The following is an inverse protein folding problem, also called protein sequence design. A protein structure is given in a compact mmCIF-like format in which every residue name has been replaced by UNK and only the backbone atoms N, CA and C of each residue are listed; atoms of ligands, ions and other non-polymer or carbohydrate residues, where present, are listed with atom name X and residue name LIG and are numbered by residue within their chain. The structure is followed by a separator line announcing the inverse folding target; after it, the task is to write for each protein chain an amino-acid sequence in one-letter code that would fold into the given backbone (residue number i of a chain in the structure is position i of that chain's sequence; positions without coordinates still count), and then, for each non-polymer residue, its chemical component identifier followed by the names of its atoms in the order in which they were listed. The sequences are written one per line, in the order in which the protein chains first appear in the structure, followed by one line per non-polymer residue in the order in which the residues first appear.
data_IF_955447937280
#
_entry.id   IF_955447937280
#
_cell.length_a   1.000
_cell.length_b   1.000
_cell.length_c   1.000
_cell.angle_alpha   90.00
_cell.angle_beta   90.00
_cell.angle_gamma   90.00
#
_symmetry.space_group_name_H-M   'P 1'
#
loop_
_entity.id
_entity.type
_entity.pdbx_description
1 polymer ?
#
# COMPACT_ATOMS: atom_id res chain seq x y z
N UNK A 1 33.24 -1.42 18.10
CA UNK A 1 31.85 -2.46 17.33
C UNK A 1 32.04 -4.19 17.35
N UNK A 2 30.95 -4.52 17.57
CA UNK A 2 31.44 -6.10 17.44
C UNK A 2 30.85 -6.61 16.17
N UNK A 3 31.10 -7.59 14.92
CA UNK A 3 31.02 -8.23 13.86
C UNK A 3 29.05 -8.28 14.07
N UNK A 4 28.74 -8.72 15.11
CA UNK A 4 27.45 -9.06 15.29
C UNK A 4 26.75 -7.69 14.83
N UNK A 5 27.05 -6.89 15.93
CA UNK A 5 26.17 -5.15 15.76
C UNK A 5 26.63 -5.06 14.07
N UNK A 6 27.45 -5.07 13.39
CA UNK A 6 27.31 -4.63 11.95
C UNK A 6 26.84 -5.30 11.28
N UNK A 7 26.35 -6.72 11.22
CA UNK A 7 25.65 -7.23 11.16
C UNK A 7 24.18 -7.14 11.08
N UNK A 8 23.72 -7.09 12.29
CA UNK A 8 22.59 -6.87 12.73
C UNK A 8 22.10 -5.57 12.42
N UNK A 9 22.79 -4.09 11.74
CA UNK A 9 22.40 -2.95 11.30
C UNK A 9 22.53 -3.35 9.81
N UNK A 10 23.29 -3.99 8.92
CA UNK A 10 23.19 -4.02 7.76
C UNK A 10 21.70 -5.47 7.11
N UNK A 11 21.73 -5.88 7.80
CA UNK A 11 19.75 -6.41 8.12
C UNK A 11 19.21 -5.46 8.54
N UNK A 12 18.77 -4.67 9.22
CA UNK A 12 17.68 -3.82 9.60
C UNK A 12 17.72 -2.64 8.18
N UNK A 13 18.93 -2.35 7.94
CA UNK A 13 18.42 -1.55 6.87
C UNK A 13 18.34 -1.97 5.13
N UNK A 14 18.42 -3.35 5.03
CA UNK A 14 17.89 -4.17 3.83
C UNK A 14 16.52 -4.95 4.34
N UNK A 15 15.67 -4.92 4.87
CA UNK A 15 14.67 -5.41 5.54
C UNK A 15 13.86 -3.91 5.52
N UNK A 16 14.59 -2.38 5.96
CA UNK A 16 13.74 -1.10 5.32
C UNK A 16 13.89 -1.17 4.20
N UNK A 17 14.87 -1.00 3.26
CA UNK A 17 14.99 -0.63 1.76
C UNK A 17 13.38 -1.88 1.23
N UNK A 18 13.57 -3.44 1.78
CA UNK A 18 12.73 -4.09 1.15
C UNK A 18 11.71 -3.84 1.30
N UNK A 19 11.10 -3.29 2.36
CA UNK A 19 9.84 -2.40 3.14
C UNK A 19 9.23 -1.44 2.15
N UNK A 20 10.21 -0.65 2.00
CA UNK A 20 10.37 0.73 0.81
C UNK A 20 9.74 0.19 -0.28
N UNK A 21 10.97 -0.10 -1.11
CA UNK A 21 10.74 -1.19 -2.60
C UNK A 21 8.58 -1.33 -2.34
N UNK A 22 8.38 -2.23 -1.68
CA UNK A 22 7.34 -2.80 -1.43
C UNK A 22 6.13 -2.02 -1.56
N UNK A 23 6.30 -0.39 -0.41
CA UNK A 23 5.56 0.63 -0.56
C UNK A 23 5.46 1.44 -2.36
N UNK A 24 6.58 1.52 -2.62
CA UNK A 24 6.95 2.34 -4.11
C UNK A 24 6.25 1.11 -5.09
N UNK A 25 6.57 0.11 -4.89
CA UNK A 25 5.65 -1.09 -5.82
C UNK A 25 4.25 -0.95 -5.93
N UNK A 26 3.71 -0.35 -4.42
CA UNK A 26 2.40 -0.43 -4.47
C UNK A 26 1.85 1.00 -5.14
N UNK A 27 2.38 2.51 -4.87
CA UNK A 27 2.20 2.95 -5.37
C UNK A 27 2.30 3.21 -7.28
N UNK A 28 3.86 2.38 -7.69
CA UNK A 28 3.39 2.69 -9.28
C UNK A 28 2.51 1.25 -9.47
N UNK A 29 1.78 -0.08 -8.78
CA UNK A 29 0.77 -0.81 -9.55
C UNK A 29 -0.51 0.22 -9.44
N UNK A 30 -0.86 0.97 -8.34
CA UNK A 30 -2.25 1.71 -8.41
C UNK A 30 -2.07 3.10 -9.45
N UNK A 31 -0.66 3.30 -9.51
CA UNK A 31 -0.86 4.72 -10.31
C UNK A 31 -0.94 4.09 -12.13
N UNK A 32 -0.55 2.75 -12.66
CA UNK A 32 -1.02 1.93 -13.51
C UNK A 32 -2.63 1.70 -13.95
N UNK A 33 -3.14 1.27 -12.36
CA UNK A 33 -4.52 1.14 -12.86
C UNK A 33 -5.12 1.97 -12.55
N UNK A 34 -4.88 3.45 -12.23
CA UNK A 34 -5.77 4.65 -12.64
C UNK A 34 -5.33 5.02 -14.15
N UNK A 35 -4.45 5.11 -14.41
CA UNK A 35 -3.84 5.49 -15.64
C UNK A 35 -4.73 4.48 -16.68
N UNK A 36 -4.65 2.93 -16.63
CA UNK A 36 -5.39 2.62 -17.97
C UNK A 36 -7.21 2.58 -17.54
N UNK A 37 -7.49 2.71 -16.19
CA UNK A 37 -8.82 3.02 -15.63
C UNK A 37 -9.29 4.75 -16.31
N UNK A 38 -8.41 5.36 -16.64
CA UNK A 38 -8.45 6.96 -16.99
C UNK A 38 -8.79 6.64 -18.81
N UNK A 39 -7.87 5.52 -19.24
CA UNK A 39 -8.21 5.40 -20.71
C UNK A 39 -9.40 4.63 -21.52
N UNK A 40 -9.67 3.31 -20.23
CA UNK A 40 -11.11 3.20 -20.53
C UNK A 40 -12.51 3.79 -20.46
N UNK A 41 -12.24 5.12 -19.47
CA UNK A 41 -12.96 6.05 -18.64
C UNK A 41 -13.17 6.80 -20.28
N UNK A 42 -11.96 7.01 -21.34
CA UNK A 42 -12.51 7.47 -22.73
C UNK A 42 -12.76 6.86 -23.51
N UNK A 43 -12.50 6.05 -23.63
CA UNK A 43 -12.80 4.89 -24.46
C UNK A 43 -15.01 4.76 -24.70
N UNK A 44 -15.03 4.71 -22.95
CA UNK A 44 -16.21 4.61 -22.87
C UNK A 44 -17.37 5.66 -23.20
N UNK A 45 -16.67 6.86 -23.61
CA UNK A 45 -17.61 7.76 -23.91
C UNK A 45 -17.71 8.29 -25.61
N UNK A 46 -16.75 7.44 -26.29
CA UNK A 46 -16.55 7.51 -27.60
C UNK A 46 -17.55 6.14 -27.92
N UNK A 47 -17.20 4.98 -27.52
CA UNK A 47 -18.64 3.76 -27.82
C UNK A 47 -19.65 4.30 -26.95
N UNK A 48 -20.14 4.76 -25.96
CA UNK A 48 -21.51 4.71 -25.34
C UNK A 48 -21.35 3.79 -24.56
N UNK A 49 -22.72 4.06 -23.78
CA UNK A 49 -22.69 2.89 -22.61
C UNK A 49 -24.06 1.84 -23.29
N UNK A 50 -23.31 0.97 -24.11
CA UNK A 50 -24.38 0.01 -24.68
C UNK A 50 -23.90 -1.51 -24.57
N UNK A 51 -24.56 -2.25 -24.65
CA UNK A 51 -23.84 -3.65 -24.56
C UNK A 51 -22.42 -3.71 -25.19
N UNK A 52 -22.22 -3.17 -26.00
CA UNK A 52 -20.79 -3.18 -26.79
C UNK A 52 -19.62 -2.53 -25.70
N UNK A 53 -19.73 -2.17 -24.68
CA UNK A 53 -18.85 -2.02 -23.80
C UNK A 53 -18.89 -2.49 -22.94
N UNK A 54 -19.38 -3.92 -23.31
CA UNK A 54 -19.12 -4.48 -21.76
C UNK A 54 -17.66 -5.19 -21.39
N UNK A 55 -16.99 -5.58 -22.40
CA UNK A 55 -15.30 -6.03 -22.47
C UNK A 55 -14.52 -4.50 -21.65
N UNK A 56 -15.04 -3.42 -21.67
CA UNK A 56 -14.74 -2.35 -21.33
C UNK A 56 -14.60 -1.89 -19.67
N UNK A 57 -16.14 -2.06 -19.72
CA UNK A 57 -16.40 -1.94 -18.06
C UNK A 57 -15.98 -3.43 -17.10
N UNK A 58 -16.01 -4.65 -17.82
CA UNK A 58 -15.56 -5.53 -17.37
C UNK A 58 -13.96 -5.65 -17.08
N UNK A 59 -13.09 -5.26 -17.99
CA UNK A 59 -11.81 -5.00 -17.75
C UNK A 59 -11.62 -3.76 -16.99
N UNK A 60 -12.56 -2.47 -16.45
CA UNK A 60 -12.35 -2.15 -15.63
C UNK A 60 -12.65 -2.35 -13.62
N UNK A 61 -13.57 -3.76 -14.10
CA UNK A 61 -13.45 -4.39 -12.48
C UNK A 61 -12.39 -5.14 -12.29
N UNK A 62 -11.87 -5.74 -13.06
CA UNK A 62 -10.60 -6.59 -13.36
C UNK A 62 -9.26 -5.97 -12.80
N UNK A 63 -8.86 -4.81 -13.04
CA UNK A 63 -7.83 -4.15 -13.01
C UNK A 63 -7.75 -3.04 -11.54
N UNK A 64 -9.30 -2.98 -11.24
CA UNK A 64 -9.48 -2.50 -10.02
C UNK A 64 -9.35 -3.67 -9.08
N UNK A 65 -9.88 -4.92 -8.91
CA UNK A 65 -9.81 -6.20 -8.06
C UNK A 65 -8.51 -6.09 -8.26
N UNK A 66 -7.60 -6.43 -9.21
CA UNK A 66 -5.98 -7.19 -9.03
C UNK A 66 -5.07 -5.63 -8.20
N UNK A 67 -5.41 -4.37 -8.16
CA UNK A 67 -5.10 -3.35 -7.72
C UNK A 67 -5.17 -3.25 -6.34
N UNK A 68 -6.35 -3.45 -5.64
CA UNK A 68 -6.62 -4.56 -4.47
C UNK A 68 -6.27 -5.19 -3.98
N UNK A 69 -5.72 -6.31 -4.12
CA UNK A 69 -5.58 -7.38 -4.14
C UNK A 69 -3.63 -7.31 -4.25
N UNK A 70 -3.29 -6.88 -5.29
CA UNK A 70 -2.07 -6.62 -5.08
C UNK A 70 -1.11 -5.39 -3.92
N UNK A 71 -2.34 -4.15 -3.48
CA UNK A 71 -1.84 -3.54 -3.02
C UNK A 71 -2.04 -4.80 -1.21
N UNK A 72 -3.00 -5.20 -1.28
CA UNK A 72 -2.83 -6.37 0.17
C UNK A 72 -1.76 -6.86 -0.11
N UNK A 73 -1.24 -7.24 -0.98
CA UNK A 73 0.04 -8.32 -0.69
C UNK A 73 1.34 -8.01 -0.50
N UNK A 74 1.37 -6.69 -1.02
CA UNK A 74 2.59 -5.90 -1.07
C UNK A 74 3.08 -5.24 0.47
N UNK A 75 1.55 -4.83 1.15
CA UNK A 75 1.29 -4.29 2.22
C UNK A 75 1.62 -5.49 3.33
N UNK A 76 1.15 -6.47 3.27
CA UNK A 76 1.32 -7.76 4.33
C UNK A 76 3.18 -8.06 4.14
N UNK A 77 3.91 -7.79 2.43
CA UNK A 77 4.94 -8.22 2.48
C UNK A 77 5.73 -6.90 3.50
N UNK A 78 5.45 -5.86 3.15
CA UNK A 78 6.00 -4.48 3.44
C UNK A 78 6.39 -4.48 5.16
N UNK A 79 4.78 -4.70 6.29
CA UNK A 79 4.75 -5.12 7.30
C UNK A 79 5.60 -6.73 8.04
N UNK A 80 5.79 -7.14 7.39
CA UNK A 80 6.90 -8.24 7.40
C UNK A 80 8.33 -7.78 7.77
N UNK A 81 9.13 -6.76 6.98
CA UNK A 81 10.01 -6.71 6.96
C UNK A 81 10.13 -5.27 8.32
N UNK A 82 9.29 -4.77 8.18
CA UNK A 82 8.92 -3.86 8.92
C UNK A 82 9.08 -4.20 10.50
N UNK A 83 8.55 -5.72 10.91
CA UNK A 83 8.43 -6.07 12.26
C UNK A 83 9.44 -7.20 12.35
N UNK A 84 10.69 -7.68 11.13
CA UNK A 84 11.57 -7.65 11.59
C UNK A 84 12.61 -7.19 11.76
N UNK A 85 12.53 -6.06 11.24
CA UNK A 85 13.84 -4.72 11.32
C UNK A 85 13.12 -4.23 13.20
N UNK A 86 11.72 -4.34 13.50
CA UNK A 86 11.75 -4.05 15.25
C UNK A 86 12.17 -5.16 16.13
N UNK A 87 12.61 -6.49 15.08
CA UNK A 87 12.89 -7.29 16.21
C UNK A 87 14.73 -7.25 16.46
N UNK A 88 14.92 -6.76 15.38
CA UNK A 88 16.37 -6.77 15.45
C UNK A 88 17.01 -5.32 16.31
N UNK A 89 15.88 -3.92 16.11
CA UNK A 89 16.06 -3.22 16.83
C UNK A 89 15.84 -3.42 18.48
N UNK A 90 15.15 -4.50 18.83
CA UNK A 90 14.89 -4.81 20.18
C UNK A 90 16.26 -5.56 20.70
N UNK A 91 16.96 -6.55 19.54
CA UNK A 91 18.13 -7.23 20.14
C UNK A 91 19.25 -6.25 20.43
N UNK A 92 19.60 -5.10 19.11
CA UNK A 92 20.10 -4.15 19.58
C UNK A 92 20.45 -3.05 21.03
N UNK A 93 19.27 -2.91 21.21
CA UNK A 93 18.97 -2.54 22.41
C UNK A 93 19.09 -3.60 23.88
N UNK A 94 18.90 -4.73 23.72
CA UNK A 94 19.53 -5.44 24.21
C UNK A 94 21.09 -5.59 25.08
N UNK A 95 21.65 -5.38 23.77
CA UNK A 95 23.28 -5.75 23.57
C UNK A 95 23.84 -4.26 23.89
N UNK A 96 22.93 -2.91 23.82
CA UNK A 96 23.64 -1.84 24.37
C UNK A 96 22.60 -0.52 25.15
N UNK A 97 22.10 -1.25 26.12
CA UNK A 97 20.97 -0.47 27.18
C UNK A 97 21.48 1.00 26.94
N UNK A 98 22.29 1.64 27.16
CA UNK A 98 22.78 2.83 27.47
C UNK A 98 22.27 3.78 26.11
N UNK A 99 21.99 3.21 25.21
CA UNK A 99 21.17 4.26 23.83
C UNK A 99 20.21 4.15 24.50
N UNK A 100 18.97 3.75 24.90
CA UNK A 100 17.85 4.26 25.07
C UNK A 100 17.10 4.33 23.69
N UNK A 101 17.28 4.04 23.07
CA UNK A 101 16.53 4.02 21.45
C UNK A 101 15.61 4.11 21.63
N UNK A 102 15.16 2.53 22.55
CA UNK A 102 13.46 2.85 22.34
C UNK A 102 12.64 4.04 23.03
N UNK A 103 13.19 4.35 24.04
CA UNK A 103 12.77 5.35 24.57
C UNK A 103 12.80 6.51 23.84
N UNK A 104 13.19 7.01 23.09
CA UNK A 104 13.67 7.85 21.90
C UNK A 104 12.02 7.30 21.02
N UNK A 105 12.51 6.65 20.90
CA UNK A 105 11.78 6.05 19.18
C UNK A 105 9.46 6.38 19.95
N UNK A 106 10.14 6.05 20.99
CA UNK A 106 8.29 5.98 21.96
C UNK A 106 8.10 7.32 22.01
N UNK A 107 8.78 8.39 22.57
CA UNK A 107 8.81 9.93 22.88
C UNK A 107 7.89 10.18 21.22
N UNK A 108 8.78 10.08 20.05
CA UNK A 108 8.65 10.25 18.94
C UNK A 108 7.33 9.99 18.20
N UNK A 109 6.81 8.55 18.44
CA UNK A 109 5.64 8.26 18.43
C UNK A 109 4.59 8.51 19.12
N UNK A 110 4.68 9.43 20.74
CA UNK A 110 3.88 9.58 21.50
C UNK A 110 3.69 11.17 20.70
N UNK A 111 4.81 12.15 20.14
CA UNK A 111 4.54 13.22 19.96
C UNK A 111 3.78 13.48 18.46
N UNK A 112 4.12 12.45 17.65
CA UNK A 112 3.44 11.90 16.25
C UNK A 112 1.86 11.80 16.91
N UNK A 113 1.60 10.91 17.51
CA UNK A 113 0.06 10.40 17.80
C UNK A 113 -0.81 11.85 18.66
N UNK A 114 0.22 12.95 18.81
CA UNK A 114 -0.51 13.62 19.97
C UNK A 114 -0.62 14.79 18.85
N UNK A 115 0.14 15.16 17.82
CA UNK A 115 0.11 15.80 16.31
C UNK A 115 -0.87 15.91 14.92
N UNK A 116 -1.02 14.64 15.17
CA UNK A 116 -2.44 13.70 14.15
C UNK A 116 -3.22 12.68 14.98
N UNK A 117 -4.21 13.76 15.76
CA UNK A 117 -5.11 12.51 16.32
C UNK A 117 -6.18 11.67 15.77
N UNK A 118 -6.41 12.98 14.36
CA UNK A 118 -7.29 11.99 13.24
C UNK A 118 -7.05 10.66 12.48
N UNK A 119 -5.86 11.15 11.80
CA UNK A 119 -5.07 10.23 11.33
C UNK A 119 -4.53 9.01 12.11
N UNK A 120 -4.09 8.99 12.64
CA UNK A 120 -4.01 7.79 13.72
C UNK A 120 -4.94 6.51 13.28
N UNK A 121 -5.94 7.15 13.48
CA UNK A 121 -6.96 5.98 13.17
C UNK A 121 -7.12 5.21 11.84
N UNK A 122 -6.64 6.35 10.65
CA UNK A 122 -6.58 5.79 9.07
C UNK A 122 -5.43 4.96 8.65
N UNK A 123 -5.64 3.64 8.63
CA UNK A 123 -4.16 3.02 8.48
C UNK A 123 -4.06 3.20 6.95
N UNK A 124 -2.60 3.41 6.61
CA UNK A 124 -2.35 3.75 4.97
C UNK A 124 -2.61 2.64 4.24
N UNK A 125 -2.77 1.17 4.91
CA UNK A 125 -3.16 0.62 3.42
C UNK A 125 -4.49 0.54 3.10
N UNK A 126 -5.39 0.71 4.38
CA UNK A 126 -7.15 1.02 3.48
C UNK A 126 -7.03 1.89 2.53
N UNK A 127 -6.70 2.95 2.09
CA UNK A 127 -6.51 4.52 1.24
C UNK A 127 -6.16 3.54 0.26
N UNK A 128 -5.12 2.90 -0.06
CA UNK A 128 -4.57 2.26 -1.09
C UNK A 128 -5.39 1.10 -1.81
N UNK A 129 -6.56 0.65 -1.04
CA UNK A 129 -7.20 -0.64 -1.33
C UNK A 129 -8.58 0.27 -1.27
N UNK A 130 -9.50 0.82 -1.02
CA UNK A 130 -10.47 2.29 -1.06
C UNK A 130 -10.39 2.69 -2.65
N UNK A 131 -8.76 2.74 -2.64
CA UNK A 131 -8.58 3.62 -4.30
C UNK A 131 -8.83 2.80 -5.19
N UNK A 132 -7.94 1.33 -5.60
CA UNK A 132 -8.87 0.56 -6.43
C UNK A 132 -9.94 -0.24 -6.16
N UNK A 133 -10.59 -0.17 -5.18
CA UNK A 133 -12.05 -0.40 -5.18
C UNK A 133 -13.26 0.72 -5.91
N UNK A 134 -12.95 1.66 -5.65
CA UNK A 134 -13.76 2.99 -6.23
C UNK A 134 -13.41 2.17 -8.22
N UNK A 135 -12.41 2.03 -8.64
CA UNK A 135 -12.01 1.62 -9.74
C UNK A 135 -12.99 0.62 -10.52
N UNK A 136 -13.17 -0.57 -9.27
CA UNK A 136 -13.85 -2.12 -9.59
C UNK A 136 -14.96 -1.20 -9.57
N UNK A 137 -15.97 -0.67 -8.50
CA UNK A 137 -17.18 -0.55 -8.46
C UNK A 137 -17.60 0.73 -9.45
N UNK A 138 -16.78 1.63 -10.28
CA UNK A 138 -17.08 2.10 -11.55
C UNK A 138 -17.51 1.41 -12.39
N UNK A 139 -16.25 0.02 -12.53
CA UNK A 139 -16.53 -0.75 -13.73
C UNK A 139 -18.33 -1.81 -13.33
N UNK A 140 -18.44 -1.96 -12.18
CA UNK A 140 -19.49 -2.82 -11.85
C UNK A 140 -20.82 -1.58 -12.22
N UNK A 141 -21.10 -0.46 -11.80
CA UNK A 141 -21.77 0.34 -12.14
C UNK A 141 -22.07 0.31 -13.83
N UNK A 142 -20.98 0.82 -14.76
CA UNK A 142 -21.10 0.73 -15.82
C UNK A 142 -21.54 -0.48 -16.51
N UNK A 143 -21.01 -1.63 -16.24
CA UNK A 143 -22.08 -3.02 -16.61
C UNK A 143 -23.20 -3.16 -16.23
N UNK A 144 -23.78 -2.49 -14.88
CA UNK A 144 -24.97 -2.32 -15.30
C UNK A 144 -25.62 -1.82 -15.77
N UNK A 145 -25.26 0.05 -15.94
CA UNK A 145 -26.11 0.84 -16.77
C UNK A 145 -25.74 0.21 -18.75
N UNK A 146 -24.83 -0.51 -19.16
CA UNK A 146 -24.88 -1.18 -20.20
C UNK A 146 -25.82 -2.36 -20.58
N UNK A 147 -26.14 -2.60 -19.64
CA UNK A 147 -26.70 -4.40 -19.71
C UNK A 147 -28.14 -3.85 -19.46
N UNK A 148 -28.69 -2.57 -18.99
CA UNK A 148 -30.05 -1.86 -18.77
C UNK A 148 -30.56 -0.69 -20.10
N UNK A 149 -29.65 -0.65 -20.40
CA UNK A 149 -29.31 -0.12 -22.27
C UNK A 149 -29.14 -1.33 -23.89
#
# INVERSE_FOLDING_TARGET
MSETTDILINVADQEFAQAKQSEDQRANITGLVVVVASAIQGGLTQTGMTRNALPLTIMLIVIGAFGMVASIKLYERARRHIRLKFFIRKRLEELYPETQLQNLLDLTRKEQQADFPIMRNIRLWSIWIILNGMVSVLGIVYTIIALLH
#
